data_IF_119822976354
#
_entry.id   IF_119822976354
#
_cell.length_a   1.000
_cell.length_b   1.000
_cell.length_c   1.000
_cell.angle_alpha   90.00
_cell.angle_beta   90.00
_cell.angle_gamma   90.00
#
_symmetry.space_group_name_H-M   'P 1'
#
loop_
_entity.id
_entity.type
_entity.pdbx_description
1 polymer ?
#
# COMPACT_ATOMS: atom_id res chain seq x y z
N UNK A 1 2.28 9.87 -22.92
CA UNK A 1 2.77 9.94 -21.43
C UNK A 1 3.45 9.01 -21.14
N UNK A 2 4.50 8.56 -20.44
CA UNK A 2 5.05 7.29 -19.96
C UNK A 2 4.28 7.26 -18.62
N UNK A 3 3.92 6.46 -18.57
CA UNK A 3 3.52 6.06 -16.86
C UNK A 3 4.46 5.36 -16.25
N UNK A 4 4.51 6.17 -15.60
CA UNK A 4 5.88 5.95 -14.00
C UNK A 4 5.45 4.34 -13.39
N UNK A 5 6.28 3.69 -13.48
CA UNK A 5 5.93 2.27 -12.80
C UNK A 5 5.86 2.42 -11.50
N UNK A 6 4.80 2.27 -10.85
CA UNK A 6 3.69 2.10 -9.77
C UNK A 6 3.00 3.24 -9.29
N UNK A 7 2.39 3.82 -10.10
CA UNK A 7 1.52 4.98 -10.19
C UNK A 7 0.32 4.14 -10.05
N UNK A 8 -0.45 4.79 -8.97
CA UNK A 8 -1.58 4.53 -8.83
C UNK A 8 -3.11 5.13 -8.95
N UNK A 9 -4.08 5.51 -9.89
CA UNK A 9 -4.90 6.83 -9.76
C UNK A 9 -6.17 6.11 -8.96
N UNK A 10 -6.53 7.45 -8.65
CA UNK A 10 -7.59 7.17 -7.12
C UNK A 10 -8.44 8.56 -7.25
N UNK A 11 -9.48 8.35 -7.39
CA UNK A 11 -10.53 9.52 -7.32
C UNK A 11 -11.51 10.38 -5.95
N UNK A 12 -11.71 11.27 -5.86
CA UNK A 12 -12.21 11.64 -4.69
C UNK A 12 -13.08 12.73 -5.01
N UNK A 13 -14.79 12.93 -4.93
CA UNK A 13 -15.67 13.27 -6.03
C UNK A 13 -15.50 13.45 -7.08
N UNK A 14 -15.26 14.74 -7.67
CA UNK A 14 -14.84 15.23 -9.14
C UNK A 14 -13.18 15.13 -9.36
N UNK A 15 -12.73 15.34 -8.11
CA UNK A 15 -10.84 15.22 -8.28
C UNK A 15 -10.18 13.99 -8.28
N UNK A 16 -9.44 14.03 -9.54
CA UNK A 16 -8.58 12.66 -9.66
C UNK A 16 -7.14 13.14 -8.93
N UNK A 17 -6.42 12.02 -8.28
CA UNK A 17 -5.62 11.86 -7.25
C UNK A 17 -4.63 10.70 -8.12
N UNK A 18 -3.18 11.34 -8.32
CA UNK A 18 -2.39 10.46 -8.71
C UNK A 18 -1.27 10.19 -7.81
N UNK A 19 -1.41 9.04 -7.01
CA UNK A 19 -0.99 8.32 -5.97
C UNK A 19 0.82 7.54 -6.44
N UNK A 20 1.54 7.63 -6.32
CA UNK A 20 3.14 7.08 -5.99
C UNK A 20 3.19 6.83 -4.75
N UNK A 21 4.10 5.83 -4.04
CA UNK A 21 5.08 5.49 -3.06
C UNK A 21 6.55 5.50 -3.89
N UNK A 22 6.87 6.31 -3.85
CA UNK A 22 8.18 6.82 -4.14
C UNK A 22 8.94 6.05 -2.75
N UNK A 23 10.50 6.11 -3.19
CA UNK A 23 11.55 5.69 -2.61
C UNK A 23 11.58 6.18 -1.05
N UNK A 24 11.28 7.63 -1.31
CA UNK A 24 11.14 8.86 -0.11
C UNK A 24 10.30 8.19 1.12
N UNK A 25 8.83 7.76 0.49
CA UNK A 25 7.73 7.40 1.40
C UNK A 25 8.14 6.30 1.89
N UNK A 26 8.47 5.03 1.58
CA UNK A 26 9.16 3.75 1.62
C UNK A 26 10.06 4.08 2.98
N UNK A 27 11.04 5.09 2.91
CA UNK A 27 12.24 5.56 3.85
C UNK A 27 11.06 6.08 5.22
N UNK A 28 10.59 6.79 4.68
CA UNK A 28 9.54 7.70 6.10
C UNK A 28 8.89 6.48 6.54
N UNK A 29 8.06 5.64 5.98
CA UNK A 29 7.63 4.26 6.58
C UNK A 29 8.09 2.84 6.90
N UNK A 30 9.23 2.99 6.81
CA UNK A 30 10.38 2.13 7.34
C UNK A 30 11.03 2.63 8.80
N UNK A 31 11.11 4.00 8.64
CA UNK A 31 11.78 4.83 9.87
C UNK A 31 10.56 4.27 10.80
N UNK A 32 9.13 4.60 10.64
CA UNK A 32 8.13 4.66 11.48
C UNK A 32 7.94 3.83 12.25
N UNK A 33 8.01 2.28 11.40
CA UNK A 33 6.83 0.89 11.49
C UNK A 33 7.81 -0.11 11.39
N UNK A 34 9.24 0.60 11.09
CA UNK A 34 10.23 -0.76 10.98
C UNK A 34 10.29 -1.36 9.89
N UNK A 35 11.37 -2.63 9.67
CA UNK A 35 11.40 -2.70 7.90
C UNK A 35 10.07 -3.67 7.64
N UNK A 36 9.39 -4.21 8.41
CA UNK A 36 8.53 -4.55 8.27
C UNK A 36 6.96 -4.51 7.80
N UNK A 37 7.02 -3.69 6.52
CA UNK A 37 6.06 -2.75 5.97
C UNK A 37 4.37 -4.14 5.57
N UNK A 38 5.14 -5.43 5.88
CA UNK A 38 3.82 -6.36 5.56
C UNK A 38 2.76 -6.14 6.91
N UNK A 39 3.09 -6.17 7.89
CA UNK A 39 2.04 -5.90 9.10
C UNK A 39 1.32 -4.84 9.15
N UNK A 40 1.71 -4.01 8.29
CA UNK A 40 0.73 -2.73 8.07
C UNK A 40 -0.54 -3.13 7.23
N UNK A 41 -0.63 -4.58 6.31
CA UNK A 41 -1.77 -4.41 5.55
C UNK A 41 -2.53 -5.36 6.54
N UNK A 42 -2.03 -6.23 7.68
CA UNK A 42 -2.97 -7.03 8.01
C UNK A 42 -3.48 -8.08 7.00
N UNK A 43 -2.70 -9.05 7.62
CA UNK A 43 -2.98 -10.79 6.89
C UNK A 43 -4.79 -10.70 6.96
N UNK A 44 -5.41 -9.94 6.34
CA UNK A 44 -6.91 -9.72 5.67
C UNK A 44 -7.25 -11.55 4.79
N UNK A 45 -6.07 -12.21 4.86
CA UNK A 45 -6.55 -13.50 5.12
C UNK A 45 -6.23 -14.70 6.05
N UNK A 46 -6.39 -14.60 6.85
CA UNK A 46 -5.95 -15.42 8.13
C UNK A 46 -7.13 -15.28 9.10
N UNK A 47 -8.41 -14.84 8.22
CA UNK A 47 -9.68 -15.10 8.88
C UNK A 47 -10.14 -16.96 9.20
N UNK A 48 -8.96 -17.43 9.28
CA UNK A 48 -9.27 -19.35 8.94
C UNK A 48 -8.60 -19.70 10.10
N UNK A 49 -8.25 -19.13 11.42
CA UNK A 49 -7.13 -19.65 12.52
C UNK A 49 -6.94 -19.01 13.31
N UNK A 50 -8.44 -18.92 14.27
CA UNK A 50 -7.87 -18.77 16.19
C UNK A 50 -6.80 -17.93 16.64
N UNK A 51 -6.70 -17.06 15.56
CA UNK A 51 -6.21 -15.65 16.47
C UNK A 51 -6.69 -14.19 16.07
N UNK A 52 -6.92 -13.41 17.32
CA UNK A 52 -7.15 -12.10 17.40
C UNK A 52 -7.45 -11.87 15.48
N UNK A 53 -8.12 -11.11 15.17
CA UNK A 53 -8.64 -10.27 14.12
C UNK A 53 -7.89 -9.31 14.53
N UNK A 54 -6.41 -9.14 14.65
CA UNK A 54 -5.88 -7.93 14.50
C UNK A 54 -6.24 -7.01 13.61
N UNK A 55 -6.53 -5.65 14.04
CA UNK A 55 -7.27 -4.77 13.16
C UNK A 55 -5.99 -3.77 12.60
N UNK A 56 -6.22 -3.67 10.97
CA UNK A 56 -4.72 -2.83 10.90
C UNK A 56 -4.42 -2.15 11.36
N UNK A 57 -3.11 -1.58 11.20
CA UNK A 57 -2.72 -0.38 11.68
C UNK A 57 -3.00 1.02 10.70
N UNK A 58 -4.41 1.63 11.01
CA UNK A 58 -5.22 2.83 10.43
C UNK A 58 -4.19 3.76 10.69
N UNK A 59 -3.19 3.57 11.11
CA UNK A 59 -2.37 5.06 11.18
C UNK A 59 -1.28 5.04 10.40
N UNK A 60 -0.82 4.09 9.90
CA UNK A 60 -0.34 3.73 8.47
C UNK A 60 -0.85 3.51 7.54
N UNK A 61 -2.17 3.51 7.45
CA UNK A 61 -2.93 3.45 6.64
C UNK A 61 -3.14 4.80 5.36
N UNK A 62 -3.11 6.20 7.04
CA UNK A 62 -3.34 7.24 6.83
C UNK A 62 -2.16 7.57 5.97
N UNK A 63 -0.47 7.05 6.59
CA UNK A 63 1.11 7.63 6.51
C UNK A 63 0.67 7.18 5.16
N UNK A 64 0.64 5.91 4.27
CA UNK A 64 1.05 5.67 3.14
C UNK A 64 0.16 6.11 2.68
N UNK A 65 -1.02 6.88 2.19
CA UNK A 65 -1.81 7.76 1.33
C UNK A 65 -1.08 9.12 1.62
N UNK A 66 -0.93 9.53 2.33
CA UNK A 66 -0.11 10.66 2.79
C UNK A 66 1.27 10.88 1.88
N UNK A 67 2.56 9.93 2.17
CA UNK A 67 3.31 9.77 1.27
C UNK A 67 3.12 9.67 0.00
N UNK A 68 2.19 8.84 -0.14
CA UNK A 68 1.79 8.71 -1.53
C UNK A 68 1.06 9.91 -2.52
N UNK A 69 0.83 10.87 -1.79
CA UNK A 69 0.46 12.45 -2.56
C UNK A 69 1.30 13.42 -2.56
N UNK A 70 2.63 13.35 -1.88
CA UNK A 70 3.59 14.39 -1.70
C UNK A 70 4.23 14.92 -3.19
N UNK A 71 4.19 13.34 -3.61
CA UNK A 71 4.66 13.61 -5.29
C UNK A 71 4.00 14.57 -6.52
N UNK A 72 3.00 14.28 -6.19
CA UNK A 72 2.05 14.94 -7.12
C UNK A 72 1.05 15.81 -6.43
N UNK A 73 0.24 16.07 -5.33
CA UNK A 73 -0.24 16.36 -4.72
C UNK A 73 -0.30 16.93 -3.01
N UNK A 74 1.63 17.81 -3.42
CA UNK A 74 1.62 17.95 -2.04
C UNK A 74 1.07 19.28 -0.87
N UNK A 75 0.31 20.13 -1.56
CA UNK A 75 -0.59 20.60 -0.95
C UNK A 75 -1.66 19.52 -0.36
N UNK A 76 -1.99 18.70 -0.83
CA UNK A 76 -3.01 17.44 0.09
C UNK A 76 -2.53 16.63 0.90
N UNK A 77 -1.58 16.46 0.95
CA UNK A 77 -0.43 15.34 1.57
C UNK A 77 -0.49 15.66 3.23
N UNK A 78 -1.37 16.79 3.36
CA UNK A 78 -1.42 16.73 4.93
C UNK A 78 -2.75 17.11 5.35
N UNK A 79 -3.70 17.43 3.93
CA UNK A 79 -5.21 17.22 4.33
C UNK A 79 -5.48 15.78 4.68
N UNK A 80 -6.36 15.79 5.99
CA UNK A 80 -6.59 14.82 6.60
C UNK A 80 -8.34 14.68 5.69
N UNK A 81 -8.98 15.75 5.22
CA UNK A 81 -10.10 15.13 4.65
C UNK A 81 -9.84 14.89 3.33
N UNK A 82 -8.94 14.85 2.52
CA UNK A 82 -8.99 14.11 1.31
C UNK A 82 -7.94 12.92 1.93
N UNK A 83 -7.28 12.60 2.67
CA UNK A 83 -6.73 11.28 2.96
C UNK A 83 -8.03 10.29 3.58
N UNK A 84 -8.56 10.59 4.24
CA UNK A 84 -9.48 9.75 5.02
C UNK A 84 -10.94 9.69 3.25
N UNK A 85 -10.95 10.71 3.34
CA UNK A 85 -11.73 10.64 1.52
C UNK A 85 -11.10 9.53 0.83
N UNK A 86 -10.09 9.16 0.61
CA UNK A 86 -9.67 8.76 -0.55
C UNK A 86 -9.47 6.85 -0.04
N UNK A 87 -9.54 6.98 1.66
CA UNK A 87 -9.30 5.70 2.13
C UNK A 87 -11.08 4.93 2.04
N UNK A 88 -11.94 6.11 2.99
CA UNK A 88 -13.84 6.06 2.44
C UNK A 88 -13.61 5.05 1.40
N UNK A 89 -13.01 5.39 0.37
CA UNK A 89 -13.68 5.19 -0.74
C UNK A 89 -13.04 3.72 -1.23
N UNK A 90 -11.27 3.69 -1.03
CA UNK A 90 -10.85 2.58 -1.61
C UNK A 90 -9.73 2.55 0.29
N UNK A 91 -10.45 1.10 0.80
CA UNK A 91 -9.23 1.05 2.05
C UNK A 91 -8.28 -0.37 1.58
N UNK A 92 -8.51 -0.86 0.03
CA UNK A 92 -7.25 -1.37 -0.41
C UNK A 92 -5.91 -0.82 -1.07
N UNK A 93 -6.43 0.51 -1.33
CA UNK A 93 -5.62 1.71 -1.74
C UNK A 93 -4.06 1.66 -1.18
N UNK A 94 -3.98 1.73 0.49
CA UNK A 94 -2.64 1.70 0.91
C UNK A 94 -2.15 0.13 0.09
N UNK A 95 -2.18 -1.01 0.64
CA UNK A 95 -1.94 -1.96 0.31
C UNK A 95 -1.51 -2.10 -1.75
N UNK A 96 -1.96 -1.64 -2.10
CA UNK A 96 -2.09 -1.55 -3.47
C UNK A 96 -0.59 -0.74 -3.90
N UNK A 97 -0.66 0.59 -3.08
CA UNK A 97 0.50 1.26 -3.28
C UNK A 97 1.86 0.49 -2.73
N UNK A 98 1.85 0.06 -1.61
CA UNK A 98 3.00 -0.70 -1.23
C UNK A 98 3.50 -1.65 -2.18
N UNK A 99 2.51 -2.64 -2.91
CA UNK A 99 2.61 -3.38 -4.07
C UNK A 99 3.25 -3.05 -5.05
N UNK A 100 2.68 -1.47 -5.52
CA UNK A 100 3.44 -0.83 -6.40
C UNK A 100 4.37 -0.39 -6.83
N UNK A 101 4.77 -0.36 -5.43
CA UNK A 101 6.12 -0.07 -5.10
C UNK A 101 7.41 -1.04 -5.12
N UNK A 102 6.77 -2.12 -5.00
CA UNK A 102 7.76 -3.19 -4.83
C UNK A 102 7.56 -4.35 -5.94
N UNK A 103 7.45 -4.23 -6.98
CA UNK A 103 6.83 -5.25 -8.39
C UNK A 103 7.22 -6.44 -8.13
N UNK A 104 8.52 -6.90 -7.53
CA UNK A 104 9.35 -7.97 -7.36
C UNK A 104 9.01 -8.41 -6.41
N UNK A 105 8.35 -8.37 -5.47
CA UNK A 105 7.96 -9.03 -4.20
C UNK A 105 6.96 -10.18 -4.75
N UNK A 106 6.42 -10.00 -5.57
CA UNK A 106 4.84 -10.86 -6.10
C UNK A 106 5.39 -11.86 -6.92
N UNK A 107 6.74 -11.88 -7.14
CA UNK A 107 7.44 -13.35 -7.79
C UNK A 107 7.76 -14.39 -6.79
N UNK A 108 7.05 -14.50 -5.91
CA UNK A 108 8.01 -16.27 -5.54
C UNK A 108 6.54 -17.29 -6.29
N UNK A 109 6.57 -17.82 -7.58
CA UNK A 109 5.95 -18.55 -8.11
C UNK A 109 6.26 -20.04 -6.62
N UNK A 110 4.87 -20.36 -6.85
CA UNK A 110 4.55 -21.46 -5.62
C UNK A 110 5.83 -22.66 -6.42
N UNK A 111 7.00 -23.08 -5.78
CA UNK A 111 7.79 -24.10 -5.92
C UNK A 111 7.00 -25.44 -6.08
N UNK A 112 6.32 -26.04 -6.97
CA UNK A 112 5.48 -27.18 -6.67
C UNK A 112 6.59 -27.77 -6.99
N UNK A 113 7.13 -28.88 -6.63
CA UNK A 113 7.92 -30.02 -6.25
C UNK A 113 8.05 -30.88 -7.98
N UNK A 114 9.18 -30.27 -8.28
CA UNK A 114 10.03 -31.73 -9.27
C UNK A 114 10.32 -32.62 -7.69
N UNK A 115 9.43 -33.82 -8.12
CA UNK A 115 10.13 -34.98 -8.03
C UNK A 115 10.18 -36.22 -9.39
N UNK A 116 11.20 -35.42 -10.24
CA UNK A 116 12.06 -37.01 -10.42
C UNK A 116 11.44 -38.55 -10.24
N UNK A 117 11.62 -38.85 -11.72
CA UNK A 117 11.98 -39.91 -12.58
C UNK A 117 11.82 -41.22 -11.87
N UNK A 118 10.96 -42.22 -11.80
CA UNK A 118 11.18 -43.62 -11.67
C UNK A 118 10.24 -44.19 -12.72
#
# INVERSE_FOLDING_TARGET
MSALTGEIPAVLGNTSYRLILGLRGVAELQRDYGNNLHGIMGDASDAGGEKEATLPDFNAFIHVVKVSLQRFHPAEADNLDVIEGLLAQDLSLPGRLIAAAFPEAREEPAAGKRKARG
#
